data_IF_619883601267
#
_entry.id   IF_619883601267
#
_cell.length_a   1.000
_cell.length_b   1.000
_cell.length_c   1.000
_cell.angle_alpha   90.00
_cell.angle_beta   90.00
_cell.angle_gamma   90.00
#
_symmetry.space_group_name_H-M   'P 1'
#
loop_
_entity.id
_entity.type
_entity.pdbx_description
1 polymer ?
#
# COMPACT_ATOMS: atom_id res chain seq x y z
N UNK A 1 -4.21 2.27 -18.78
CA UNK A 1 -3.46 0.99 -17.91
C UNK A 1 -2.14 1.93 -17.32
N UNK A 2 -0.85 2.49 -18.19
CA UNK A 2 0.26 3.09 -17.19
C UNK A 2 -0.37 4.63 -16.26
N UNK A 3 -1.06 5.71 -16.58
CA UNK A 3 -1.15 6.28 -15.83
C UNK A 3 -1.78 6.11 -14.49
N UNK A 4 -2.96 4.97 -14.59
CA UNK A 4 -3.70 4.61 -13.35
C UNK A 4 -2.74 4.10 -12.18
N UNK A 5 -1.67 3.17 -12.60
CA UNK A 5 -0.88 2.52 -11.64
C UNK A 5 0.18 3.57 -11.44
N UNK A 6 0.54 4.44 -12.58
CA UNK A 6 1.50 5.73 -11.68
C UNK A 6 1.22 6.52 -10.73
N UNK A 7 -0.47 7.17 -11.21
CA UNK A 7 -0.75 7.64 -10.19
C UNK A 7 -1.02 7.43 -8.46
N UNK A 8 -1.53 6.17 -8.90
CA UNK A 8 -1.89 4.99 -7.56
C UNK A 8 -0.35 4.44 -6.58
N UNK A 9 0.60 4.95 -7.80
CA UNK A 9 1.75 4.70 -6.81
C UNK A 9 2.36 6.00 -6.02
N UNK A 10 2.17 6.98 -7.00
CA UNK A 10 2.47 8.17 -6.24
C UNK A 10 1.53 8.54 -5.29
N UNK A 11 0.48 8.35 -4.95
CA UNK A 11 -0.42 8.56 -4.06
C UNK A 11 -0.26 7.64 -2.72
N UNK A 12 -0.07 6.07 -2.79
CA UNK A 12 0.28 5.11 -2.06
C UNK A 12 1.62 5.44 -1.00
N UNK A 13 2.70 5.94 -1.78
CA UNK A 13 4.16 6.65 -1.28
C UNK A 13 3.68 7.53 -0.65
N UNK A 14 3.14 8.36 -1.02
CA UNK A 14 2.90 9.22 0.13
C UNK A 14 1.62 9.35 1.19
N UNK A 15 0.88 8.40 0.95
CA UNK A 15 0.40 7.78 2.24
C UNK A 15 0.53 7.19 3.15
N UNK A 16 1.47 6.04 2.83
CA UNK A 16 1.74 5.25 3.45
C UNK A 16 3.05 6.08 4.59
N UNK A 17 4.20 6.71 3.97
CA UNK A 17 4.70 8.21 4.53
C UNK A 17 3.79 8.95 5.75
N UNK A 18 2.99 9.19 5.55
CA UNK A 18 2.27 10.10 6.47
C UNK A 18 1.80 9.16 7.25
N UNK A 19 0.83 7.85 6.93
CA UNK A 19 1.08 7.08 7.68
C UNK A 19 1.73 6.70 8.57
N UNK A 20 3.21 6.31 8.75
CA UNK A 20 4.22 5.87 9.26
C UNK A 20 4.09 7.30 10.46
N UNK A 21 4.93 8.16 9.89
CA UNK A 21 5.19 9.67 10.62
C UNK A 21 4.08 10.03 11.65
N UNK A 22 3.13 9.50 10.98
CA UNK A 22 2.19 10.36 12.40
C UNK A 22 0.81 9.02 12.89
N UNK A 23 1.59 7.68 12.86
CA UNK A 23 1.06 6.45 13.12
C UNK A 23 -0.53 6.50 12.96
N UNK A 24 -1.14 6.93 11.43
CA UNK A 24 -2.79 7.01 11.21
C UNK A 24 -2.94 5.74 10.57
N UNK A 25 -3.68 5.32 11.13
CA UNK A 25 -4.01 3.78 10.14
C UNK A 25 -4.65 3.79 9.18
N UNK A 26 -5.31 5.07 8.93
CA UNK A 26 -6.18 5.20 8.03
C UNK A 26 -5.16 5.44 6.46
N UNK A 27 -4.19 6.06 6.63
CA UNK A 27 -3.35 6.45 5.80
C UNK A 27 -2.89 5.39 4.93
N UNK A 28 -2.14 4.31 6.37
CA UNK A 28 -1.56 2.91 6.02
C UNK A 28 -2.98 2.40 4.93
N UNK A 29 -4.13 2.27 5.46
CA UNK A 29 -5.37 1.65 4.43
C UNK A 29 -5.49 1.97 3.40
N UNK A 30 -5.43 3.90 2.93
CA UNK A 30 -5.51 4.25 1.78
C UNK A 30 -4.21 3.78 0.87
N UNK A 31 -3.52 3.97 1.26
CA UNK A 31 -1.70 3.49 1.04
C UNK A 31 -2.21 2.07 0.20
N UNK A 32 -2.85 0.82 1.14
CA UNK A 32 -3.06 -0.31 0.86
C UNK A 32 -4.18 -0.30 -0.76
N UNK A 33 -4.91 -0.15 -0.41
CA UNK A 33 -6.07 -0.11 -1.25
C UNK A 33 -5.67 0.58 -2.61
N UNK A 34 -4.84 2.21 -2.96
CA UNK A 34 -4.29 2.65 -3.94
C UNK A 34 -2.91 1.93 -4.05
N UNK A 35 -2.44 0.87 -4.06
CA UNK A 35 -1.57 -0.54 -4.29
C UNK A 35 -1.95 -1.05 -5.03
N UNK A 36 -3.63 -1.80 -5.16
CA UNK A 36 -4.23 -2.43 -5.39
C UNK A 36 -4.36 -2.44 -7.18
N UNK A 37 -4.12 -1.72 -8.02
CA UNK A 37 -4.38 -1.70 -9.35
C UNK A 37 -2.48 -1.37 -9.82
N UNK A 38 -1.38 -1.57 -8.79
CA UNK A 38 -0.25 -1.66 -9.09
C UNK A 38 0.05 -3.46 -9.03
N UNK A 39 -0.55 -3.66 -7.58
CA UNK A 39 -0.58 -5.33 -7.53
C UNK A 39 -0.97 -5.68 -8.87
N UNK A 40 -2.22 -5.93 -8.90
CA UNK A 40 -2.89 -6.39 -10.29
C UNK A 40 -2.25 -5.88 -11.77
N UNK A 41 -1.81 -4.75 -12.24
CA UNK A 41 -0.46 -4.81 -13.04
C UNK A 41 0.43 -5.85 -13.02
N UNK A 42 1.14 -5.67 -12.12
CA UNK A 42 2.39 -6.55 -11.51
C UNK A 42 2.15 -8.16 -11.79
N UNK A 43 1.11 -8.62 -11.25
CA UNK A 43 0.45 -9.73 -11.62
C UNK A 43 0.97 -10.60 -12.76
N UNK A 44 0.43 -10.24 -13.71
CA UNK A 44 0.51 -10.77 -14.72
C UNK A 44 2.47 -10.85 -15.38
N UNK A 45 3.31 -10.49 -14.69
CA UNK A 45 4.62 -10.65 -14.65
C UNK A 45 5.01 -11.58 -15.13
N UNK A 46 5.91 -12.01 -15.76
CA UNK A 46 6.64 -13.68 -15.59
C UNK A 46 7.77 -13.29 -15.65
N UNK A 47 8.39 -12.33 -14.65
CA UNK A 47 9.26 -12.57 -14.04
C UNK A 47 9.42 -12.31 -12.43
N UNK A 48 10.41 -11.54 -11.84
CA UNK A 48 10.62 -11.19 -10.65
C UNK A 48 9.65 -10.45 -9.83
N UNK A 49 8.91 -9.22 -11.21
CA UNK A 49 8.18 -8.28 -10.84
C UNK A 49 6.94 -8.97 -9.96
N UNK A 50 5.96 -10.09 -10.44
CA UNK A 50 4.73 -11.03 -10.26
C UNK A 50 5.14 -10.50 -8.91
N UNK A 51 5.75 -10.06 -7.66
CA UNK A 51 6.13 -10.79 -6.32
C UNK A 51 5.44 -9.01 -5.52
N UNK A 52 5.91 -8.23 -6.34
CA UNK A 52 5.37 -6.44 -6.49
C UNK A 52 3.50 -6.58 -6.05
N UNK A 53 2.70 -8.13 -6.59
CA UNK A 53 1.21 -8.02 -6.48
C UNK A 53 1.20 -8.67 -5.05
N UNK A 54 1.96 -8.73 -4.05
CA UNK A 54 2.22 -9.22 -2.51
C UNK A 54 2.46 -8.17 -1.68
N UNK A 55 2.34 -6.77 -2.60
CA UNK A 55 3.09 -5.27 -1.37
C UNK A 55 1.53 -5.12 -0.75
N UNK A 56 0.49 -5.36 -1.28
CA UNK A 56 -0.77 -4.90 -0.47
C UNK A 56 -1.58 -5.95 1.20
N UNK A 57 -0.60 -7.03 0.66
CA UNK A 57 -0.80 -7.93 1.90
C UNK A 57 0.30 -7.23 2.76
N UNK A 58 1.11 -7.07 2.55
CA UNK A 58 2.54 -6.46 3.28
C UNK A 58 1.37 -5.41 3.86
N UNK A 59 1.26 -4.02 3.48
CA UNK A 59 0.77 -3.11 3.41
C UNK A 59 -0.82 -2.98 4.45
N UNK A 60 -1.37 -4.60 4.05
CA UNK A 60 -2.25 -4.59 4.96
C UNK A 60 -1.80 -4.68 6.38
N UNK A 61 -1.10 -6.16 6.18
CA UNK A 61 -0.49 -6.62 7.91
C UNK A 61 0.01 -5.16 8.90
N UNK A 62 0.89 -4.28 8.19
CA UNK A 62 1.69 -3.22 8.52
C UNK A 62 0.30 -2.08 9.81
N UNK A 63 -0.99 -1.87 8.21
CA UNK A 63 -2.34 -0.94 8.68
C UNK A 63 -2.65 -1.71 10.03
N UNK A 64 -2.92 -2.96 10.32
CA UNK A 64 -2.99 -3.73 11.51
C UNK A 64 -2.48 -3.47 12.72
N UNK A 65 -1.03 -3.35 12.66
CA UNK A 65 -0.02 -3.40 13.50
C UNK A 65 -0.68 -2.00 13.90
N UNK A 66 -0.28 -0.95 12.83
CA UNK A 66 -0.13 0.67 13.16
C UNK A 66 -1.89 0.78 13.79
N UNK A 67 -2.75 0.29 13.26
CA UNK A 67 -4.45 0.13 13.85
C UNK A 67 -3.95 -0.32 15.91
N UNK A 68 -3.32 -0.99 16.16
CA UNK A 68 -3.51 -1.84 17.09
C UNK A 68 -2.47 -0.93 17.89
N UNK A 69 -1.50 0.09 17.46
CA UNK A 69 -0.39 0.80 18.69
C UNK A 69 -1.43 2.17 18.57
N UNK A 70 -2.52 2.39 17.33
CA UNK A 70 -3.36 3.67 17.48
C UNK A 70 -4.42 3.50 18.82
N UNK A 71 -4.91 2.62 19.34
CA UNK A 71 -6.02 2.13 20.10
C UNK A 71 -4.97 2.50 21.52
N UNK A 72 -4.21 2.14 21.62
CA UNK A 72 -2.91 2.12 23.09
C UNK A 72 -2.93 3.74 23.55
N UNK A 73 -3.15 4.51 22.72
CA UNK A 73 -2.86 6.10 23.14
C UNK A 73 -4.11 6.66 23.68
#
# INVERSE_FOLDING_TARGET
MLLLWQLSLSISIVALLVGIIKKYWVFLLISTITFIPIAYYFLGANNAWKYVGLTPVILFVLTILIWFISKKK
#
